data_IF_986121812418
#
_entry.id   IF_986121812418
#
_cell.length_a   1.000
_cell.length_b   1.000
_cell.length_c   1.000
_cell.angle_alpha   90.00
_cell.angle_beta   90.00
_cell.angle_gamma   90.00
#
_symmetry.space_group_name_H-M   'P 1'
#
loop_
_entity.id
_entity.type
_entity.pdbx_description
1 polymer ?
#
# COMPACT_ATOMS: atom_id res chain seq x y z
N UNK A 1 -31.53 -29.92 33.38
CA UNK A 1 -29.59 -29.79 33.77
C UNK A 1 -28.88 -29.95 32.71
N UNK A 2 -28.95 -28.67 31.93
CA UNK A 2 -27.82 -29.00 30.53
C UNK A 2 -27.07 -28.58 30.81
N UNK A 3 -25.75 -29.37 30.64
CA UNK A 3 -24.27 -28.78 30.54
C UNK A 3 -23.68 -28.07 29.11
N UNK A 4 -23.76 -26.57 29.41
CA UNK A 4 -22.99 -26.09 28.75
C UNK A 4 -21.78 -26.59 28.80
N UNK A 5 -21.23 -27.38 27.69
CA UNK A 5 -20.10 -27.70 27.17
C UNK A 5 -19.20 -26.33 26.62
N UNK A 6 -18.33 -26.01 27.56
CA UNK A 6 -17.46 -24.68 26.77
C UNK A 6 -16.15 -25.55 26.45
N UNK A 7 -16.61 -25.79 25.12
CA UNK A 7 -15.19 -26.04 23.89
C UNK A 7 -14.20 -25.14 24.07
N UNK A 8 -13.09 -25.14 24.82
CA UNK A 8 -11.78 -24.43 25.09
C UNK A 8 -11.23 -24.88 23.48
N UNK A 9 -11.30 -24.16 23.18
CA UNK A 9 -10.34 -23.83 21.70
C UNK A 9 -9.11 -23.77 22.03
N UNK A 10 -8.66 -25.33 21.40
CA UNK A 10 -7.56 -25.40 21.70
C UNK A 10 -6.52 -24.50 20.47
N UNK A 11 -5.63 -23.58 20.83
CA UNK A 11 -5.09 -22.40 19.74
C UNK A 11 -3.85 -23.00 19.67
N UNK A 12 -3.57 -23.98 20.18
CA UNK A 12 -1.82 -24.50 19.99
C UNK A 12 -1.82 -24.76 18.35
N UNK A 13 -2.60 -24.80 17.46
CA UNK A 13 -2.15 -24.77 15.85
C UNK A 13 -3.24 -23.64 15.36
N UNK A 14 -2.61 -22.53 15.30
CA UNK A 14 -3.00 -21.43 14.14
C UNK A 14 -2.31 -21.54 13.20
N UNK A 15 -2.41 -22.03 12.27
CA UNK A 15 -2.46 -21.78 10.78
C UNK A 15 -1.98 -20.27 10.39
N UNK A 16 -1.10 -19.95 9.82
CA UNK A 16 -1.07 -18.49 8.87
C UNK A 16 -1.29 -18.78 7.41
N UNK A 17 -1.91 -18.14 7.03
CA UNK A 17 -2.03 -17.81 5.74
C UNK A 17 -1.01 -16.91 4.81
N UNK A 18 -0.28 -16.61 3.59
CA UNK A 18 0.07 -15.79 2.86
C UNK A 18 -0.51 -15.45 1.03
N UNK A 19 -1.20 -14.40 1.28
CA UNK A 19 -1.37 -14.05 -0.04
C UNK A 19 -0.27 -12.95 -0.62
N UNK A 20 -0.13 -13.28 -1.75
CA UNK A 20 0.58 -12.02 -2.59
C UNK A 20 -0.17 -11.69 -4.33
N UNK A 21 0.09 -10.79 -4.25
CA UNK A 21 -0.67 -9.54 -5.06
C UNK A 21 0.54 -9.57 -6.39
N UNK A 22 0.19 -10.64 -7.35
CA UNK A 22 1.41 -9.99 -8.49
C UNK A 22 1.67 -8.69 -9.11
N UNK A 23 2.91 -8.35 -9.69
CA UNK A 23 2.20 -6.82 -10.22
C UNK A 23 1.57 -6.50 -10.76
N UNK A 24 0.98 -5.22 -11.06
CA UNK A 24 -0.31 -5.29 -12.09
C UNK A 24 -1.97 -5.64 -11.09
N UNK A 25 -1.74 -6.47 -10.87
CA UNK A 25 -2.86 -6.97 -9.90
C UNK A 25 -3.25 -6.46 -8.74
N UNK A 26 -4.56 -6.39 -8.15
CA UNK A 26 -5.31 -6.48 -7.33
C UNK A 26 -6.04 -7.21 -6.80
N UNK A 27 -6.05 -7.70 -5.36
CA UNK A 27 -6.77 -8.96 -4.59
C UNK A 27 -7.25 -7.97 -3.45
N UNK A 28 -8.88 -8.56 -3.79
CA UNK A 28 -9.93 -8.17 -2.49
C UNK A 28 -10.04 -9.40 -2.10
N UNK A 29 -10.02 -9.59 -0.45
CA UNK A 29 -10.52 -10.68 0.28
C UNK A 29 -11.18 -10.66 1.55
N UNK A 30 -12.07 -11.53 2.18
CA UNK A 30 -12.56 -11.71 3.43
C UNK A 30 -11.51 -12.20 4.09
N UNK A 31 -10.82 -11.30 5.10
CA UNK A 31 -10.25 -12.08 6.43
C UNK A 31 -11.07 -13.14 7.28
N UNK A 32 -11.11 -13.76 8.70
CA UNK A 32 -11.74 -14.90 9.19
C UNK A 32 -12.79 -13.90 10.51
N UNK A 33 -12.72 -13.02 10.56
CA UNK A 33 -13.56 -11.82 11.14
C UNK A 33 -14.45 -11.29 10.40
N UNK A 34 -14.82 -11.19 9.47
CA UNK A 34 -15.51 -10.45 8.36
C UNK A 34 -14.86 -9.14 7.86
N UNK A 35 -13.44 -8.51 8.14
CA UNK A 35 -13.01 -7.51 8.14
C UNK A 35 -12.50 -7.63 6.06
N UNK A 36 -12.72 -6.91 5.34
CA UNK A 36 -12.42 -6.82 3.59
C UNK A 36 -11.34 -6.30 4.01
N UNK A 37 -10.18 -7.00 2.88
CA UNK A 37 -8.57 -5.98 2.47
C UNK A 37 -8.66 -6.35 1.33
N UNK A 38 -8.53 -5.19 0.66
CA UNK A 38 -7.55 -4.89 -0.54
C UNK A 38 -6.44 -5.01 -0.89
N UNK A 39 -5.40 -5.74 -1.33
CA UNK A 39 -3.99 -5.84 -1.58
C UNK A 39 -3.37 -5.31 -2.96
N UNK A 40 -2.65 -4.22 -2.95
CA UNK A 40 -2.40 -3.77 -4.00
C UNK A 40 -1.31 -4.15 -4.86
N UNK A 41 -0.61 -4.20 -5.99
CA UNK A 41 0.41 -4.52 -6.38
C UNK A 41 1.32 -5.06 -6.00
N UNK A 42 2.53 -5.96 -6.23
CA UNK A 42 3.22 -6.10 -5.39
C UNK A 42 3.59 -6.74 -3.40
N UNK A 43 2.30 -6.33 -3.64
CA UNK A 43 1.57 -6.65 -1.82
C UNK A 43 1.63 -7.96 -1.58
N UNK A 44 2.23 -8.10 -0.24
CA UNK A 44 1.98 -9.69 0.41
C UNK A 44 1.00 -8.89 2.11
N UNK A 45 0.10 -9.91 2.11
CA UNK A 45 -0.47 -10.12 3.49
C UNK A 45 -0.28 -11.75 4.03
N UNK A 46 0.47 -11.24 5.29
CA UNK A 46 0.16 -12.83 6.34
C UNK A 46 -0.87 -12.70 7.03
N UNK A 47 -1.59 -13.81 7.14
CA UNK A 47 -2.90 -13.40 8.12
C UNK A 47 -2.84 -15.00 8.76
N UNK A 48 -3.71 -14.63 9.96
CA UNK A 48 -3.86 -16.24 10.65
C UNK A 48 -5.19 -17.15 10.33
N UNK A 49 -5.51 -17.99 10.38
CA UNK A 49 -6.84 -18.52 9.94
C UNK A 49 -8.03 -18.15 10.51
N UNK A 50 -7.53 -18.18 11.69
CA UNK A 50 -8.43 -17.67 12.90
C UNK A 50 -7.72 -16.68 14.26
N UNK A 51 -8.01 -15.52 14.15
CA UNK A 51 -7.73 -14.73 15.17
C UNK A 51 -8.07 -15.29 16.63
N UNK A 52 -7.21 -14.68 17.25
CA UNK A 52 -6.78 -14.98 18.76
C UNK A 52 -7.61 -14.62 19.89
N UNK A 53 -8.18 -14.40 20.41
CA UNK A 53 -9.28 -14.19 21.67
C UNK A 53 -8.15 -12.30 22.27
N UNK A 54 -8.22 -11.68 22.11
CA UNK A 54 -7.83 -10.38 22.53
C UNK A 54 -7.12 -9.27 21.80
N UNK A 55 -6.70 -10.15 20.72
CA UNK A 55 -5.87 -9.13 19.41
C UNK A 55 -6.19 -10.17 17.78
N UNK A 56 -6.49 -9.32 16.85
CA UNK A 56 -6.71 -9.48 15.35
C UNK A 56 -5.53 -9.50 14.64
N UNK A 57 -4.35 -9.92 14.75
CA UNK A 57 -2.83 -9.18 14.06
C UNK A 57 -3.11 -9.90 12.54
N UNK A 58 -2.59 -8.94 11.41
CA UNK A 58 -2.49 -9.35 9.94
C UNK A 58 -0.69 -8.59 10.03
N UNK A 59 0.14 -9.07 9.07
CA UNK A 59 1.49 -8.89 8.69
C UNK A 59 0.92 -8.41 7.56
N UNK A 60 1.72 -6.99 7.02
CA UNK A 60 1.79 -6.46 5.61
C UNK A 60 3.12 -6.11 5.37
N UNK A 61 3.57 -6.60 3.71
CA UNK A 61 4.76 -5.85 3.10
C UNK A 61 3.92 -5.02 2.19
N UNK A 62 4.10 -4.29 1.57
CA UNK A 62 3.12 -3.44 0.10
C UNK A 62 1.93 -2.38 1.02
N UNK A 63 0.75 -2.38 0.55
CA UNK A 63 0.28 -1.56 0.07
C UNK A 63 -1.13 -2.03 0.39
N UNK A 64 -1.94 -2.02 1.15
CA UNK A 64 -3.70 -2.38 1.43
C UNK A 64 -4.52 -1.56 1.93
N UNK A 65 -5.70 -1.64 1.96
CA UNK A 65 -6.67 -0.79 2.10
C UNK A 65 -7.34 -1.64 2.99
N UNK A 66 -8.46 -1.31 4.03
CA UNK A 66 -8.29 -2.08 5.30
C UNK A 66 -9.90 -1.43 5.63
N UNK A 67 -10.84 -2.34 5.31
CA UNK A 67 -12.17 -2.22 6.31
C UNK A 67 -12.64 -3.14 7.02
N UNK A 68 -11.99 -2.51 8.53
CA UNK A 68 -12.24 -3.21 9.43
C UNK A 68 -13.78 -3.82 10.24
N UNK A 69 -13.91 -5.00 10.17
CA UNK A 69 -15.78 -4.94 11.14
C UNK A 69 -14.96 -4.52 12.53
N UNK A 70 -15.94 -3.79 13.29
CA UNK A 70 -15.73 -2.86 14.52
C UNK A 70 -15.70 -3.99 15.69
N UNK A 71 -15.03 -3.84 16.57
CA UNK A 71 -14.71 -5.29 17.42
C UNK A 71 -13.82 -4.30 18.56
N UNK A 72 -14.46 -3.17 19.55
CA UNK A 72 -13.45 -2.69 20.64
C UNK A 72 -12.28 -3.59 21.75
N UNK A 73 -13.30 -4.76 21.90
CA UNK A 73 -12.42 -5.91 22.60
C UNK A 73 -11.25 -6.58 21.99
N UNK A 74 -11.73 -6.57 21.11
CA UNK A 74 -10.66 -7.69 20.18
C UNK A 74 -9.85 -6.55 18.61
N UNK A 75 -8.65 -5.73 19.44
CA UNK A 75 -8.10 -4.67 18.59
C UNK A 75 -7.66 -5.62 17.19
N UNK A 76 -7.47 -4.72 16.17
CA UNK A 76 -7.55 -5.35 14.97
C UNK A 76 -6.15 -4.29 14.28
N UNK A 77 -4.55 -5.27 14.35
CA UNK A 77 -3.32 -4.77 14.18
C UNK A 77 -2.61 -5.28 12.71
N UNK A 78 -2.26 -4.05 12.41
CA UNK A 78 -1.23 -4.37 10.96
C UNK A 78 -0.32 -3.80 11.21
N UNK A 79 0.77 -5.01 11.28
CA UNK A 79 2.15 -4.99 11.47
C UNK A 79 2.78 -4.58 10.22
N UNK A 80 3.41 -3.72 10.31
CA UNK A 80 4.72 -3.45 8.54
C UNK A 80 5.74 -3.47 9.29
N UNK A 81 7.01 -3.33 8.23
CA UNK A 81 8.48 -3.24 9.30
C UNK A 81 8.92 -2.22 10.18
N UNK A 82 8.00 -0.90 9.71
CA UNK A 82 8.44 -0.01 10.11
C UNK A 82 7.12 0.70 11.45
N UNK A 83 6.36 0.11 11.23
CA UNK A 83 5.02 0.50 12.28
C UNK A 83 4.21 -0.87 11.95
N UNK A 84 3.52 -0.30 13.41
CA UNK A 84 2.33 -0.84 14.15
C UNK A 84 0.70 0.22 14.04
N UNK A 85 -0.24 -0.36 13.41
CA UNK A 85 -1.39 0.64 12.87
C UNK A 85 -2.98 -0.44 13.65
N UNK A 86 -3.25 0.11 14.90
CA UNK A 86 -3.95 -0.27 15.81
C UNK A 86 -5.56 -0.01 14.92
N UNK A 87 -6.54 -0.89 15.48
CA UNK A 87 -8.19 -0.45 14.97
C UNK A 87 -8.95 -1.11 15.26
N UNK A 88 -10.03 -0.01 15.38
CA UNK A 88 -11.06 -1.10 16.17
C UNK A 88 -12.46 -0.90 15.63
N UNK A 89 -12.45 -0.80 14.42
CA UNK A 89 -13.42 -0.42 13.55
C UNK A 89 -13.72 0.68 12.42
N UNK A 90 -12.86 0.79 11.77
CA UNK A 90 -12.14 1.77 10.64
C UNK A 90 -11.96 1.05 9.62
N UNK A 91 -12.35 2.10 8.56
CA UNK A 91 -11.27 1.99 7.04
C UNK A 91 -9.81 2.65 6.78
N UNK A 92 -9.03 2.40 6.80
CA UNK A 92 -7.78 3.14 6.18
C UNK A 92 -6.82 2.54 5.16
N UNK A 93 -5.98 3.14 4.55
CA UNK A 93 -4.92 2.45 3.79
C UNK A 93 -4.04 2.43 4.93
N UNK A 94 -3.11 1.49 4.36
CA UNK A 94 -1.47 1.42 4.61
C UNK A 94 -0.35 0.88 3.47
N UNK A 95 0.54 2.26 3.53
CA UNK A 95 1.36 2.08 2.37
C UNK A 95 2.81 1.32 3.22
N UNK A 96 3.28 -0.02 2.87
CA UNK A 96 4.65 -0.50 4.46
C UNK A 96 5.25 -1.32 3.56
N UNK A 97 5.52 -0.97 2.34
CA UNK A 97 6.91 -1.67 1.45
C UNK A 97 8.46 -1.26 2.22
N UNK A 98 8.71 -2.57 2.20
CA UNK A 98 9.97 -2.64 2.79
C UNK A 98 11.24 -2.66 2.23
N UNK A 99 11.12 -2.27 0.44
CA UNK A 99 12.10 -1.63 -0.27
C UNK A 99 11.95 0.00 -0.11
N UNK A 100 10.71 0.59 0.03
CA UNK A 100 10.35 2.13 -0.07
C UNK A 100 11.02 2.74 1.24
N UNK A 101 11.33 4.34 0.93
CA UNK A 101 11.82 4.78 2.26
C UNK A 101 10.79 5.83 2.73
N UNK A 102 9.58 5.73 2.19
CA UNK A 102 8.40 6.56 2.64
C UNK A 102 7.14 5.50 2.78
N UNK A 103 6.61 4.92 4.09
CA UNK A 103 5.67 4.27 5.01
C UNK A 103 4.52 5.59 4.89
N UNK A 104 3.60 5.04 5.14
CA UNK A 104 2.10 6.31 4.65
C UNK A 104 1.05 5.54 5.75
N UNK A 105 0.38 6.22 6.37
CA UNK A 105 -1.46 5.48 6.29
C UNK A 105 -2.37 6.93 6.31
N UNK A 106 -3.17 6.43 5.62
CA UNK A 106 -4.53 7.45 5.36
C UNK A 106 -5.57 7.32 5.79
N UNK A 107 -6.04 7.70 6.69
CA UNK A 107 -7.37 7.91 7.60
C UNK A 107 -8.79 7.97 6.98
N UNK A 108 -9.54 6.76 6.66
CA UNK A 108 -10.98 7.69 5.77
C UNK A 108 -11.95 7.61 6.82
N UNK A 109 -12.06 6.39 8.03
CA UNK A 109 -13.01 6.52 8.56
C UNK A 109 -13.04 6.17 10.04
N UNK A 110 -13.27 6.42 10.80
CA UNK A 110 -13.02 5.97 12.44
C UNK A 110 -11.69 6.81 12.83
N UNK A 111 -11.07 6.38 13.97
CA UNK A 111 -10.10 6.57 14.66
C UNK A 111 -9.01 5.04 14.62
N UNK A 112 -7.73 5.44 14.18
CA UNK A 112 -6.58 4.43 14.28
C UNK A 112 -5.37 4.72 15.20
N UNK A 113 -4.75 4.06 15.96
CA UNK A 113 -3.20 4.55 16.48
C UNK A 113 -2.34 3.66 15.72
N UNK A 114 -1.23 4.65 15.16
CA UNK A 114 -0.06 4.38 14.80
C UNK A 114 1.35 4.11 15.47
N UNK A 115 1.96 3.24 15.69
CA UNK A 115 3.24 3.05 16.56
C UNK A 115 4.32 3.47 15.73
N UNK A 116 5.36 3.72 15.67
CA UNK A 116 6.88 3.85 14.70
C UNK A 116 7.44 2.95 15.71
N UNK A 117 7.51 2.42 14.73
CA UNK A 117 8.41 0.82 15.75
C UNK A 117 9.90 1.88 16.70
N UNK A 118 10.83 2.19 15.41
CA UNK A 118 11.95 2.93 15.68
C UNK A 118 11.61 3.64 16.86
N UNK A 119 10.68 4.78 16.74
CA UNK A 119 10.83 5.94 18.12
C UNK A 119 9.86 5.39 19.46
N UNK A 120 8.91 4.42 19.06
CA UNK A 120 8.00 3.88 19.91
C UNK A 120 7.05 4.85 20.08
N UNK A 121 7.27 5.87 19.24
CA UNK A 121 6.05 6.88 19.22
C UNK A 121 4.62 6.86 19.18
N UNK A 122 3.73 7.20 19.26
CA UNK A 122 1.93 6.93 19.04
C UNK A 122 1.42 8.03 18.54
N UNK A 123 0.52 8.35 17.88
CA UNK A 123 0.17 9.01 16.97
C UNK A 123 -1.41 8.31 16.62
N UNK A 124 -2.44 9.35 16.87
CA UNK A 124 -4.09 9.12 16.53
C UNK A 124 -4.60 9.79 15.24
N UNK A 125 -4.77 9.10 14.19
CA UNK A 125 -5.12 9.90 13.12
C UNK A 125 -6.76 9.88 13.25
N UNK A 126 -7.38 10.93 12.52
CA UNK A 126 -8.64 11.18 12.61
C UNK A 126 -8.93 11.09 10.89
N UNK A 127 -10.37 10.73 10.35
CA UNK A 127 -10.59 10.73 9.53
C UNK A 127 -9.80 12.18 8.37
N UNK A 128 -9.48 12.10 7.10
CA UNK A 128 -8.79 13.33 6.40
C UNK A 128 -7.21 13.31 6.42
N UNK A 129 -7.00 12.59 7.81
CA UNK A 129 -5.54 12.40 7.64
C UNK A 129 -4.71 11.34 7.66
N UNK A 130 -3.66 11.71 7.01
CA UNK A 130 -2.30 11.02 6.32
C UNK A 130 -1.16 11.13 6.82
N UNK A 131 -0.14 10.34 7.69
CA UNK A 131 0.70 10.42 8.12
C UNK A 131 2.05 9.96 7.15
N UNK A 132 3.34 10.42 6.61
CA UNK A 132 4.15 9.89 5.97
C UNK A 132 5.53 9.71 6.99
N UNK A 133 6.03 8.57 7.11
CA UNK A 133 6.76 7.97 7.61
C UNK A 133 8.18 7.96 6.80
N UNK A 134 9.01 9.25 7.03
CA UNK A 134 10.36 8.90 6.43
C UNK A 134 11.41 7.66 6.89
N UNK A 135 11.50 6.55 6.65
CA UNK A 135 12.03 5.59 7.57
C UNK A 135 14.03 5.36 7.66
N UNK A 136 14.65 6.40 6.67
CA UNK A 136 15.69 6.62 6.52
C UNK A 136 15.99 7.92 7.80
N UNK A 137 15.35 8.93 7.93
CA UNK A 137 15.23 10.16 7.94
C UNK A 137 14.44 10.12 9.30
N UNK A 138 14.08 8.87 9.81
CA UNK A 138 13.43 8.84 11.01
C UNK A 138 12.36 10.06 11.86
N UNK A 139 11.54 10.53 10.64
CA UNK A 139 10.82 11.93 10.90
C UNK A 139 9.90 11.30 10.19
N UNK A 140 8.62 12.03 10.43
CA UNK A 140 7.20 11.95 10.04
C UNK A 140 6.74 13.28 9.78
N UNK A 141 5.66 13.33 9.07
CA UNK A 141 4.42 14.62 8.77
C UNK A 141 3.20 14.04 8.96
N UNK A 142 2.30 14.80 9.52
CA UNK A 142 1.00 14.26 9.52
C UNK A 142 0.40 15.39 8.95
N UNK A 143 -0.88 15.36 7.96
CA UNK A 143 -1.60 16.27 6.92
C UNK A 143 -2.64 16.03 6.56
N UNK A 144 -3.59 17.21 6.54
CA UNK A 144 -5.30 16.66 6.02
C UNK A 144 -4.93 16.40 4.42
N UNK A 145 -5.63 15.74 3.90
CA UNK A 145 -5.48 14.99 2.34
C UNK A 145 -7.25 14.81 2.21
N UNK A 146 -6.58 14.79 0.62
CA UNK A 146 -7.85 14.24 0.17
C UNK A 146 -8.01 12.95 0.01
N UNK A 147 -8.63 12.01 0.90
CA UNK A 147 -8.27 10.32 1.09
C UNK A 147 -8.83 9.67 0.06
N UNK A 148 -9.77 10.08 -0.80
CA UNK A 148 -10.34 9.41 -1.88
C UNK A 148 -8.93 9.12 -3.13
N UNK A 149 -7.86 10.24 -3.11
CA UNK A 149 -6.84 10.46 -4.11
C UNK A 149 -6.04 9.14 -3.34
N UNK A 150 -5.81 8.56 -2.42
CA UNK A 150 -5.00 7.89 -1.65
C UNK A 150 -5.39 6.51 -1.58
N UNK A 151 -6.78 6.40 -1.93
CA UNK A 151 -7.28 4.93 -1.75
C UNK A 151 -8.13 4.34 -3.25
N UNK A 152 -8.17 5.71 -4.04
CA UNK A 152 -8.83 5.35 -5.40
C UNK A 152 -7.83 3.89 -6.16
N UNK A 153 -6.83 3.65 -5.77
CA UNK A 153 -6.03 2.55 -6.42
C UNK A 153 -7.48 0.90 -6.41
N UNK A 154 -7.99 0.83 -5.13
CA UNK A 154 -8.65 0.28 -5.08
C UNK A 154 -9.76 0.09 -5.73
N UNK A 155 -10.30 1.10 -6.50
CA UNK A 155 -11.53 0.98 -7.40
C UNK A 155 -10.68 1.20 -8.95
N UNK A 156 -9.43 0.73 -8.98
CA UNK A 156 -8.87 0.69 -10.19
C UNK A 156 -8.55 2.42 -10.86
N UNK A 157 -8.46 2.97 -9.83
CA UNK A 157 -7.78 4.27 -10.43
C UNK A 157 -6.26 4.63 -9.96
N UNK A 158 -5.24 5.90 -10.69
CA UNK A 158 -4.32 5.97 -10.21
C UNK A 158 -4.69 7.51 -10.10
N UNK A 159 -4.45 8.43 -9.28
CA UNK A 159 -5.15 9.98 -8.97
C UNK A 159 -3.69 10.20 -8.94
N UNK A 160 -3.03 11.34 -9.69
CA UNK A 160 -1.81 12.28 -9.54
C UNK A 160 -3.07 13.51 -9.55
N UNK A 161 -2.33 14.61 -8.23
CA UNK A 161 -2.84 15.84 -8.49
C UNK A 161 -1.87 17.09 -7.78
N UNK A 162 -1.07 17.65 -8.77
CA UNK A 162 0.48 18.52 -8.48
C UNK A 162 1.42 18.00 -7.87
N UNK A 163 1.69 16.67 -8.13
CA UNK A 163 2.89 15.96 -7.76
C UNK A 163 4.17 16.16 -8.69
N UNK A 164 4.92 15.60 -8.22
CA UNK A 164 6.44 15.77 -9.20
C UNK A 164 6.63 14.48 -9.79
N UNK A 165 6.58 14.75 -11.36
CA UNK A 165 7.20 13.97 -12.32
C UNK A 165 7.99 12.48 -11.44
N UNK A 166 8.62 12.80 -10.54
CA UNK A 166 9.56 11.87 -10.03
C UNK A 166 8.73 10.88 -9.31
N UNK A 167 8.08 11.34 -8.20
CA UNK A 167 6.80 10.70 -7.34
C UNK A 167 5.97 9.86 -8.23
N UNK A 168 5.26 10.36 -9.26
CA UNK A 168 4.12 9.78 -9.97
C UNK A 168 4.95 8.86 -10.70
N UNK A 169 6.33 8.90 -11.53
CA UNK A 169 6.88 8.00 -12.13
C UNK A 169 7.24 6.62 -11.25
N UNK A 170 7.42 6.91 -9.94
CA UNK A 170 8.14 6.04 -8.46
C UNK A 170 6.47 5.25 -8.77
N UNK A 171 5.37 5.77 -8.40
CA UNK A 171 4.19 5.43 -7.88
C UNK A 171 3.69 4.41 -9.43
N UNK A 172 4.04 4.63 -10.38
CA UNK A 172 3.66 4.15 -11.95
C UNK A 172 4.32 2.70 -11.73
N UNK A 173 5.67 2.87 -11.25
CA UNK A 173 6.21 1.77 -11.48
C UNK A 173 6.21 0.64 -10.67
N UNK A 174 5.86 1.03 -9.11
CA UNK A 174 5.15 -0.07 -8.78
C UNK A 174 3.86 -0.35 -8.78
N UNK A 175 3.38 -0.22 -9.43
CA UNK A 175 1.88 -0.16 -10.15
C UNK A 175 2.20 -1.30 -10.85
N UNK A 176 3.36 -1.45 -12.23
CA UNK A 176 3.55 -1.87 -13.42
C UNK A 176 4.78 -2.80 -13.65
N UNK A 177 5.31 -3.26 -12.25
CA UNK A 177 6.74 -3.48 -12.00
C UNK A 177 7.95 -2.93 -13.14
N UNK A 178 7.88 -1.64 -13.16
CA UNK A 178 8.98 -1.00 -13.89
C UNK A 178 9.77 0.52 -13.01
N UNK A 179 10.90 -0.21 -13.41
CA UNK A 179 11.82 1.29 -12.67
C UNK A 179 11.83 2.36 -14.06
N UNK A 180 11.19 3.54 -13.36
CA UNK A 180 11.03 4.57 -14.88
C UNK A 180 11.62 6.20 -13.93
N UNK A 181 13.03 5.92 -14.45
CA UNK A 181 13.95 7.21 -13.63
C UNK A 181 13.81 8.35 -14.57
N UNK A 182 13.97 9.73 -14.18
CA UNK A 182 13.61 10.58 -14.79
C UNK A 182 15.30 11.06 -14.49
N UNK A 183 15.78 11.21 -15.87
CA UNK A 183 17.28 11.66 -16.15
C UNK A 183 17.59 13.38 -15.73
N UNK A 184 16.48 14.40 -15.91
CA UNK A 184 16.41 15.40 -15.82
C UNK A 184 16.01 15.81 -14.76
N UNK A 185 16.82 16.94 -13.95
CA UNK A 185 16.62 17.41 -12.93
C UNK A 185 15.04 18.43 -12.54
N UNK A 186 15.24 19.06 -13.10
CA UNK A 186 14.14 20.26 -13.70
C UNK A 186 12.48 19.66 -14.31
N UNK A 187 12.42 18.64 -14.76
CA UNK A 187 11.61 17.88 -15.37
C UNK A 187 11.47 16.72 -14.14
N UNK A 188 11.98 16.44 -12.98
CA UNK A 188 12.02 15.50 -12.39
C UNK A 188 10.62 16.35 -11.46
N UNK A 189 10.90 17.38 -11.23
CA UNK A 189 10.30 18.57 -10.16
C UNK A 189 8.88 19.29 -10.78
N UNK A 190 8.82 18.77 -12.10
CA UNK A 190 7.62 19.17 -13.18
C UNK A 190 6.49 18.69 -12.35
N UNK A 191 5.45 19.85 -12.37
CA UNK A 191 3.95 19.35 -11.34
C UNK A 191 3.04 18.79 -12.25
N UNK A 192 2.56 17.37 -12.17
CA UNK A 192 1.67 16.71 -12.98
C UNK A 192 0.28 16.24 -11.95
N UNK A 193 -0.41 16.53 -13.12
CA UNK A 193 -1.98 16.19 -12.85
C UNK A 193 -2.62 15.17 -13.72
N UNK A 194 -2.95 14.24 -13.59
CA UNK A 194 -3.84 13.19 -14.20
C UNK A 194 -4.50 12.00 -13.50
N UNK A 195 -5.41 11.36 -14.10
CA UNK A 195 -6.35 10.15 -13.72
C UNK A 195 -5.82 9.17 -14.39
N UNK A 196 -5.60 8.18 -13.92
CA UNK A 196 -5.49 6.82 -14.90
C UNK A 196 -6.33 5.79 -14.27
N UNK A 197 -7.52 4.83 -15.46
CA UNK A 197 -8.16 4.02 -14.95
C UNK A 197 -7.83 2.73 -15.98
N UNK A 198 -7.51 1.63 -16.00
CA UNK A 198 -7.20 0.99 -16.64
C UNK A 198 -6.58 0.85 -17.85
N UNK A 199 -5.30 1.81 -18.04
CA UNK A 199 -4.81 2.03 -18.94
C UNK A 199 -3.09 0.95 -18.95
N UNK A 200 -2.21 0.58 -19.63
CA UNK A 200 -1.28 -0.35 -19.72
C UNK A 200 -0.42 0.75 -19.39
N UNK A 201 0.89 0.43 -18.77
CA UNK A 201 2.24 0.88 -18.77
C UNK A 201 2.57 1.90 -20.13
N UNK A 202 2.16 1.60 -20.98
CA UNK A 202 2.54 2.02 -22.64
C UNK A 202 1.76 3.07 -23.14
N UNK A 203 0.32 2.88 -23.08
CA UNK A 203 -0.57 3.85 -23.09
C UNK A 203 -0.28 5.02 -21.93
N UNK A 204 0.29 4.80 -20.61
CA UNK A 204 0.16 6.00 -19.84
C UNK A 204 0.99 6.52 -20.27
N UNK A 205 2.55 6.04 -20.46
CA UNK A 205 3.48 6.84 -20.80
C UNK A 205 3.41 7.62 -22.55
N UNK A 206 2.34 6.96 -23.19
CA UNK A 206 1.79 7.59 -24.74
C UNK A 206 1.61 9.22 -24.52
N UNK A 207 0.31 8.93 -23.26
CA UNK A 207 -0.67 9.88 -22.81
C UNK A 207 0.41 10.82 -21.86
N UNK A 208 1.88 10.97 -21.08
CA UNK A 208 1.97 11.74 -20.48
C UNK A 208 2.69 12.12 -21.78
N UNK A 209 3.65 11.41 -22.60
CA UNK A 209 4.12 12.76 -23.72
C UNK A 209 3.43 13.54 -24.54
N UNK A 210 2.12 13.44 -24.33
CA UNK A 210 1.16 14.59 -25.21
C UNK A 210 1.26 16.38 -24.59
N UNK A 211 1.56 15.81 -23.30
CA UNK A 211 1.20 16.53 -21.62
C UNK A 211 2.50 17.38 -21.38
N UNK A 212 3.67 16.55 -20.77
CA UNK A 212 4.87 16.83 -20.91
C UNK A 212 5.93 16.73 -21.94
N UNK A 213 7.05 17.79 -22.18
CA UNK A 213 8.01 17.74 -23.36
C UNK A 213 9.18 16.88 -22.56
N UNK A 214 9.01 15.80 -22.44
CA UNK A 214 9.71 14.30 -22.17
C UNK A 214 9.63 13.01 -24.05
N UNK A 215 10.73 12.70 -23.71
CA UNK A 215 10.78 11.65 -24.42
C UNK A 215 11.39 10.10 -23.55
N UNK A 216 10.65 8.85 -23.86
CA UNK A 216 11.71 7.88 -22.90
C UNK A 216 12.25 7.10 -23.81
N UNK A 217 13.35 6.26 -22.80
CA UNK A 217 14.06 5.05 -23.91
C UNK A 217 13.58 3.67 -23.23
N UNK A 218 13.25 2.59 -23.27
CA UNK A 218 13.15 2.11 -22.62
C UNK A 218 14.92 0.87 -22.82
N UNK A 219 15.16 0.32 -21.91
CA UNK A 219 16.66 -0.11 -22.03
C UNK A 219 16.08 -1.65 -21.55
N UNK A 220 16.13 -2.71 -22.24
CA UNK A 220 15.78 -4.16 -22.55
C UNK A 220 17.21 -4.50 -21.60
N UNK A 221 16.18 -5.32 -20.36
CA UNK A 221 16.89 -6.06 -19.14
C UNK A 221 16.81 -7.84 -20.10
N UNK A 222 18.21 -7.63 -20.90
CA UNK A 222 17.73 -9.19 -21.19
C UNK A 222 18.24 -10.13 -20.50
N UNK A 223 17.76 -10.66 -19.10
CA UNK A 223 17.22 -11.24 -18.22
C UNK A 223 16.20 -11.81 -17.96
N UNK A 224 15.71 -12.91 -19.15
CA UNK A 224 13.86 -13.59 -18.91
C UNK A 224 14.80 -14.51 -17.53
N UNK A 225 14.26 -14.52 -16.18
CA UNK A 225 14.47 -15.35 -15.39
C UNK A 225 13.17 -16.84 -15.74
N UNK A 226 14.34 -17.81 -15.32
CA UNK A 226 13.80 -19.15 -15.35
C UNK A 226 12.69 -20.11 -14.78
N UNK A 227 11.94 -18.88 -14.18
CA UNK A 227 10.70 -18.94 -12.94
C UNK A 227 9.64 -18.61 -13.98
N UNK A 228 9.21 -17.79 -15.05
CA UNK A 228 8.15 -17.60 -15.59
C UNK A 228 7.87 -16.01 -15.37
N UNK A 229 8.35 -15.09 -14.62
CA UNK A 229 8.52 -13.73 -13.76
C UNK A 229 9.04 -12.99 -14.96
N UNK A 230 8.22 -11.97 -15.23
CA UNK A 230 8.09 -10.88 -16.02
C UNK A 230 9.17 -10.09 -15.55
N UNK A 231 10.65 -9.77 -16.67
CA UNK A 231 11.50 -8.91 -15.94
C UNK A 231 10.93 -7.79 -15.79
N UNK A 232 11.40 -7.15 -14.58
CA UNK A 232 10.99 -5.49 -14.40
C UNK A 232 11.67 -5.16 -15.82
N UNK A 233 10.69 -3.94 -16.21
CA UNK A 233 10.98 -2.85 -17.33
C UNK A 233 12.22 -1.58 -16.27
N UNK A 234 12.91 -1.88 -17.28
CA UNK A 234 13.52 -0.42 -17.11
C UNK A 234 13.73 0.73 -18.17
N UNK A 235 12.89 2.20 -17.56
CA UNK A 235 12.86 3.22 -18.44
C UNK A 235 13.60 4.30 -18.13
N UNK A 236 13.94 4.88 -18.22
CA UNK A 236 14.90 6.64 -18.51
C UNK A 236 14.37 7.62 -19.54
N UNK A 237 13.54 8.51 -18.80
CA UNK A 237 12.45 9.70 -19.04
C UNK A 237 13.08 10.55 -19.35
N UNK A 238 13.78 11.48 -20.10
CA UNK A 238 14.51 12.80 -20.45
C UNK A 238 13.97 13.67 -21.22
N UNK A 239 14.37 14.69 -21.39
CA UNK A 239 13.77 16.01 -21.47
C UNK A 239 13.68 16.31 -23.01
N UNK A 240 12.63 16.97 -23.67
CA UNK A 240 12.53 16.80 -25.17
C UNK A 240 13.40 18.18 -25.54
#
# INVERSE_FOLDING_TARGET
MVADRFVEQDYSKISYQKISAPYGTRIQMNLPDGSIVWLNSDGELKYPTKFKAGERSVYLNGEAFFEVRSDKKNPFIVYTEDMEVKATGTAFNVEGYSNDTINAVTMVNGVVEVELDRSKERLNLKPGQRINYNTKRQNYRVEEVDTYKWCAWKDGKLIFRDEPLDDVFRKIGQVYNADIVVMDKDLAKHMYRATFQGETLDEILRLMKLTVPMKYIEKTSEKAMPNGVYSKRYIEVVRL
#
